data_IF_730136889782
#
_entry.id   IF_730136889782
#
_cell.length_a   1.000
_cell.length_b   1.000
_cell.length_c   1.000
_cell.angle_alpha   90.00
_cell.angle_beta   90.00
_cell.angle_gamma   90.00
#
_symmetry.space_group_name_H-M   'P 1'
#
loop_
_entity.id
_entity.type
_entity.pdbx_description
1 polymer ?
#
# COMPACT_ATOMS: atom_id res chain seq x y z
N UNK A 1 -1.14 -18.35 -2.57
CA UNK A 1 -1.44 -19.12 -1.01
C UNK A 1 -2.39 -20.21 -1.64
N UNK A 2 -1.48 -21.28 -1.24
CA UNK A 2 -2.62 -22.64 -1.22
C UNK A 2 -3.50 -23.02 -0.33
N UNK A 3 -4.85 -22.41 -0.88
CA UNK A 3 -6.14 -22.69 0.12
C UNK A 3 -6.56 -24.45 -0.05
N UNK A 4 -6.44 -24.76 0.81
CA UNK A 4 -7.06 -26.76 0.74
C UNK A 4 -8.04 -26.72 0.88
N UNK A 5 -8.97 -25.68 -0.43
CA UNK A 5 -10.43 -26.33 -0.60
C UNK A 5 -10.98 -27.70 -0.64
N UNK A 6 -9.99 -28.52 -1.10
CA UNK A 6 -10.33 -29.92 -1.40
C UNK A 6 -9.08 -30.30 -0.15
N UNK A 7 -9.52 -31.35 0.66
CA UNK A 7 -8.45 -31.88 1.84
C UNK A 7 -8.96 -33.70 1.55
N UNK A 8 -7.64 -33.86 1.39
CA UNK A 8 -7.79 -35.52 1.33
C UNK A 8 -6.45 -35.75 2.91
N UNK A 9 -6.69 -37.21 3.68
CA UNK A 9 -6.20 -37.28 4.24
C UNK A 9 -4.32 -37.83 3.91
N UNK A 10 -4.56 -37.94 2.81
CA UNK A 10 -2.79 -38.26 1.90
C UNK A 10 -1.95 -37.25 1.83
N UNK A 11 -2.29 -36.08 2.48
CA UNK A 11 -1.71 -33.99 2.34
C UNK A 11 -0.96 -34.69 3.63
N UNK A 12 -1.43 -35.14 4.78
CA UNK A 12 -0.52 -35.24 6.19
C UNK A 12 0.89 -35.52 6.11
N UNK A 13 1.18 -36.39 5.01
CA UNK A 13 2.52 -37.06 4.49
C UNK A 13 3.33 -35.72 4.04
N UNK A 14 2.77 -34.99 3.03
CA UNK A 14 2.91 -34.22 2.46
C UNK A 14 4.22 -32.93 3.70
N UNK A 15 5.59 -32.60 2.75
CA UNK A 15 6.52 -32.08 3.83
C UNK A 15 5.96 -31.06 4.48
N UNK A 16 4.98 -30.11 2.75
CA UNK A 16 4.60 -28.82 2.96
C UNK A 16 3.66 -28.94 3.90
N UNK A 17 2.78 -29.78 4.53
CA UNK A 17 1.72 -29.81 5.42
C UNK A 17 2.13 -29.12 6.75
N UNK A 18 3.21 -29.38 7.01
CA UNK A 18 3.92 -29.29 8.52
C UNK A 18 3.70 -27.66 8.45
N UNK A 19 4.37 -26.60 7.30
CA UNK A 19 4.45 -25.63 7.58
C UNK A 19 3.10 -24.64 7.43
N UNK A 20 1.88 -25.83 6.66
CA UNK A 20 0.86 -24.92 6.38
C UNK A 20 -0.10 -25.05 7.82
N UNK A 21 -0.18 -26.27 8.72
CA UNK A 21 -0.89 -26.85 9.58
C UNK A 21 -0.04 -25.26 10.85
N UNK A 22 0.64 -25.38 10.79
CA UNK A 22 1.30 -24.53 12.03
C UNK A 22 0.79 -23.04 11.79
N UNK A 23 0.85 -22.59 9.95
CA UNK A 23 0.33 -21.32 9.95
C UNK A 23 -0.48 -20.79 10.31
N UNK A 24 -1.05 -21.69 9.23
CA UNK A 24 -2.99 -21.51 9.20
C UNK A 24 -4.01 -21.62 9.99
N UNK A 25 -3.52 -23.36 10.57
CA UNK A 25 -4.64 -23.57 11.99
C UNK A 25 -3.61 -23.47 13.32
N UNK A 26 -2.94 -24.18 13.41
CA UNK A 26 -2.23 -23.64 15.13
C UNK A 26 -1.95 -21.87 15.09
N UNK A 27 -1.16 -21.27 14.27
CA UNK A 27 -1.14 -19.77 14.59
C UNK A 27 -1.96 -18.48 13.87
N UNK A 28 -3.12 -19.22 13.63
CA UNK A 28 -4.47 -18.33 13.26
C UNK A 28 -5.25 -17.59 14.22
N UNK A 29 -5.53 -16.50 14.18
CA UNK A 29 -6.14 -15.74 15.17
C UNK A 29 -7.86 -16.16 15.35
N UNK A 30 -8.41 -16.67 14.66
CA UNK A 30 -9.94 -16.50 14.55
C UNK A 30 -10.48 -18.24 15.34
N UNK A 31 -11.41 -18.00 16.09
CA UNK A 31 -11.66 -18.93 16.19
C UNK A 31 -11.50 -20.29 16.98
N UNK A 32 -10.96 -20.34 18.05
CA UNK A 32 -10.23 -21.52 18.99
C UNK A 32 -11.56 -22.81 19.00
N UNK A 33 -11.19 -23.92 18.79
CA UNK A 33 -11.67 -25.02 19.38
C UNK A 33 -11.48 -25.45 20.92
N UNK A 34 -11.91 -25.65 21.52
CA UNK A 34 -12.29 -26.36 23.25
C UNK A 34 -10.72 -26.47 23.67
N UNK A 35 -9.78 -27.46 23.43
CA UNK A 35 -8.71 -27.29 23.71
C UNK A 35 -7.42 -26.72 23.42
N UNK A 36 -7.52 -25.81 21.90
CA UNK A 36 -6.94 -24.50 21.83
C UNK A 36 -7.06 -23.53 23.24
N UNK A 37 -8.42 -23.30 23.43
CA UNK A 37 -8.63 -22.15 24.31
C UNK A 37 -7.90 -22.74 25.82
N UNK A 38 -8.57 -23.88 26.58
CA UNK A 38 -7.33 -24.51 27.39
C UNK A 38 -6.09 -24.11 27.81
N UNK A 39 -5.30 -24.12 26.24
CA UNK A 39 -3.97 -23.98 26.33
C UNK A 39 -3.81 -22.50 26.21
N UNK A 40 -4.40 -21.64 25.97
CA UNK A 40 -4.63 -20.13 25.96
C UNK A 40 -4.56 -19.78 27.57
N UNK A 41 -5.22 -20.37 28.17
CA UNK A 41 -5.57 -20.35 29.68
C UNK A 41 -4.96 -20.60 30.94
N UNK A 42 -3.93 -21.94 30.20
CA UNK A 42 -3.77 -22.61 30.95
C UNK A 42 -1.80 -22.46 30.93
N UNK A 43 -1.73 -22.22 29.62
CA UNK A 43 -0.10 -22.27 29.70
C UNK A 43 0.59 -21.27 28.48
N UNK A 44 0.03 -19.86 28.56
CA UNK A 44 -0.11 -18.02 27.92
C UNK A 44 0.35 -18.65 26.39
N UNK A 45 -0.63 -19.63 25.74
CA UNK A 45 -0.63 -19.56 24.64
C UNK A 45 0.60 -20.70 23.77
N UNK A 46 1.52 -20.75 24.38
CA UNK A 46 2.85 -21.39 24.37
C UNK A 46 2.27 -23.52 23.89
N UNK A 47 2.59 -23.39 22.72
CA UNK A 47 1.77 -25.22 22.44
C UNK A 47 3.16 -26.04 22.54
N UNK A 48 3.28 -27.29 23.12
CA UNK A 48 4.36 -28.25 23.08
C UNK A 48 4.20 -29.06 21.32
N UNK A 49 5.45 -29.48 20.91
CA UNK A 49 5.56 -30.42 19.89
C UNK A 49 4.42 -31.21 20.14
N UNK A 50 4.33 -32.38 21.34
CA UNK A 50 3.30 -33.18 21.39
C UNK A 50 2.17 -33.16 21.54
N UNK A 51 1.55 -31.61 21.93
CA UNK A 51 0.12 -30.94 21.95
C UNK A 51 -0.12 -30.78 20.21
N UNK A 52 0.78 -29.97 19.45
CA UNK A 52 0.69 -30.14 18.11
C UNK A 52 0.17 -31.14 17.35
N UNK A 53 1.39 -32.35 17.49
CA UNK A 53 1.20 -33.52 16.86
C UNK A 53 -0.52 -34.30 17.76
N UNK A 54 -0.60 -33.89 18.52
CA UNK A 54 -1.94 -34.57 19.27
C UNK A 54 -3.32 -33.48 18.33
N UNK A 55 -2.71 -32.44 18.22
CA UNK A 55 -3.96 -31.83 17.33
C UNK A 55 -4.24 -31.77 16.11
N UNK A 56 -2.86 -32.29 15.32
CA UNK A 56 -2.94 -32.87 14.28
C UNK A 56 -3.87 -34.14 13.66
N UNK A 57 -3.03 -35.10 14.83
CA UNK A 57 -3.69 -36.19 14.88
C UNK A 57 -5.42 -36.36 15.22
N UNK A 58 -5.89 -35.43 16.15
CA UNK A 58 -6.98 -35.37 16.44
C UNK A 58 -8.27 -34.78 15.19
N UNK A 59 -7.75 -34.08 14.48
CA UNK A 59 -7.94 -33.61 13.24
C UNK A 59 -8.57 -33.78 11.91
N UNK A 60 -7.30 -34.81 11.66
CA UNK A 60 -6.89 -36.02 10.45
C UNK A 60 -7.11 -37.10 10.86
N UNK A 61 -6.88 -37.78 11.75
CA UNK A 61 -6.53 -39.31 11.82
C UNK A 61 -5.44 -39.73 11.75
N UNK A 62 -4.62 -38.71 11.26
CA UNK A 62 -3.32 -39.19 10.30
C UNK A 62 -1.96 -38.76 11.80
N UNK A 63 -1.28 -39.69 11.91
CA UNK A 63 0.23 -39.12 11.99
C UNK A 63 1.18 -38.51 11.67
N UNK A 64 1.64 -37.16 11.80
CA UNK A 64 2.78 -35.95 11.65
C UNK A 64 3.39 -35.99 12.62
N UNK A 65 5.11 -36.41 12.43
CA UNK A 65 5.83 -35.68 13.21
C UNK A 65 6.43 -34.11 12.61
N UNK A 66 6.44 -33.35 13.80
CA UNK A 66 6.98 -31.27 13.47
C UNK A 66 8.15 -32.11 13.60
N UNK A 67 9.44 -32.34 12.64
CA UNK A 67 10.64 -32.32 13.18
C UNK A 67 10.79 -30.88 12.83
N UNK A 68 10.75 -30.04 12.46
CA UNK A 68 10.99 -28.30 12.44
C UNK A 68 10.53 -28.14 13.68
N UNK A 69 10.31 -28.75 15.25
CA UNK A 69 9.95 -28.06 16.38
C UNK A 69 10.92 -28.97 17.52
N UNK A 70 11.87 -29.46 16.98
CA UNK A 70 12.66 -29.64 18.11
C UNK A 70 12.91 -28.90 19.45
N UNK A 71 12.32 -29.39 20.82
CA UNK A 71 12.19 -28.83 22.03
C UNK A 71 11.79 -26.97 22.05
N UNK A 72 11.18 -26.94 21.04
CA UNK A 72 10.78 -25.73 21.03
C UNK A 72 9.16 -25.86 21.17
N UNK A 73 8.46 -24.42 22.09
CA UNK A 73 7.48 -24.40 22.01
C UNK A 73 6.80 -22.95 20.89
N UNK A 74 5.68 -23.46 20.00
CA UNK A 74 4.59 -22.41 19.70
C UNK A 74 3.65 -21.70 20.17
N UNK A 75 4.27 -20.17 20.29
CA UNK A 75 3.36 -19.05 20.64
C UNK A 75 2.05 -19.13 19.52
N UNK A 76 0.74 -20.12 20.05
CA UNK A 76 -0.14 -19.52 18.80
C UNK A 76 -1.15 -18.12 18.82
N UNK A 77 -0.39 -17.63 20.09
CA UNK A 77 -0.75 -16.14 19.53
C UNK A 77 -0.08 -15.13 18.29
N UNK A 78 1.15 -15.39 18.29
CA UNK A 78 2.29 -14.87 17.43
C UNK A 78 1.25 -15.49 15.86
N UNK A 79 0.49 -14.78 15.07
CA UNK A 79 -0.13 -14.52 14.68
C UNK A 79 0.68 -14.32 13.58
N UNK A 80 1.35 -15.06 12.10
CA UNK A 80 1.24 -14.79 10.90
C UNK A 80 0.52 -15.07 9.74
N UNK A 81 -0.22 -15.54 9.91
CA UNK A 81 -1.93 -14.95 9.16
C UNK A 81 -2.89 -14.31 9.68
N UNK A 82 -3.31 -13.28 9.57
CA UNK A 82 -4.95 -13.00 9.51
C UNK A 82 -5.38 -13.49 8.20
N UNK A 83 -6.56 -14.20 8.38
CA UNK A 83 -7.38 -14.57 7.30
C UNK A 83 -8.02 -13.43 6.81
N UNK A 84 -8.02 -12.60 6.25
CA UNK A 84 -9.16 -11.51 5.92
C UNK A 84 -10.38 -12.22 5.18
N UNK A 85 -10.25 -13.29 5.54
CA UNK A 85 -11.30 -14.70 4.75
C UNK A 85 -11.68 -15.23 6.13
N UNK A 86 -13.32 -15.38 6.17
CA UNK A 86 -13.91 -16.42 6.95
C UNK A 86 -15.02 -17.09 5.96
N UNK A 87 -15.34 -18.04 6.81
CA UNK A 87 -16.56 -18.68 6.54
C UNK A 87 -17.44 -19.00 7.43
N UNK A 88 -18.52 -18.90 7.01
CA UNK A 88 -20.03 -19.06 8.19
C UNK A 88 -20.62 -20.09 7.21
N UNK A 89 -20.46 -21.52 8.20
CA UNK A 89 -21.70 -22.56 7.82
C UNK A 89 -23.29 -21.76 8.19
N UNK A 90 -24.20 -21.75 7.03
CA UNK A 90 -25.35 -21.10 6.82
C UNK A 90 -26.83 -22.52 7.19
N UNK A 91 -25.84 -23.64 6.89
CA UNK A 91 -26.95 -24.49 7.14
C UNK A 91 -25.98 -26.43 6.84
N UNK A 92 -26.26 -27.09 7.64
CA UNK A 92 -26.20 -28.42 7.21
C UNK A 92 -26.86 -29.69 7.39
N UNK A 93 -26.60 -30.67 6.52
CA UNK A 93 -27.20 -31.95 6.76
C UNK A 93 -25.90 -33.02 7.41
N UNK A 94 -26.36 -34.04 7.72
CA UNK A 94 -25.46 -35.46 7.65
C UNK A 94 -26.34 -36.65 7.27
N UNK A 95 -25.18 -37.72 7.60
CA UNK A 95 -26.06 -39.13 7.19
C UNK A 95 -25.20 -39.88 7.47
N UNK A 96 -24.88 -40.59 8.59
CA UNK A 96 -24.46 -41.78 9.33
C UNK A 96 -24.09 -42.86 8.19
N UNK A 97 -22.92 -43.03 8.17
CA UNK A 97 -22.55 -44.30 7.13
C UNK A 97 -21.65 -45.52 8.00
N UNK A 98 -22.15 -46.04 8.92
CA UNK A 98 -21.23 -46.90 10.09
C UNK A 98 -20.40 -46.30 11.22
N UNK A 99 -19.22 -46.02 11.02
CA UNK A 99 -18.26 -45.53 11.70
C UNK A 99 -18.22 -44.08 11.10
N UNK A 100 -18.78 -43.92 9.98
CA UNK A 100 -18.59 -42.63 9.34
C UNK A 100 -19.35 -41.69 9.26
N UNK A 101 -19.14 -40.46 9.37
CA UNK A 101 -20.51 -39.20 9.06
C UNK A 101 -19.73 -38.52 7.43
N UNK A 102 -21.15 -38.21 6.68
CA UNK A 102 -20.69 -37.87 5.81
C UNK A 102 -21.91 -36.11 6.04
N UNK A 103 -21.28 -35.52 6.03
CA UNK A 103 -21.36 -34.14 6.55
C UNK A 103 -21.50 -33.21 5.27
N UNK A 104 -22.71 -32.60 4.62
CA UNK A 104 -22.77 -31.87 3.87
C UNK A 104 -23.63 -30.16 4.42
N UNK A 105 -22.73 -29.43 4.48
CA UNK A 105 -23.17 -28.00 4.73
C UNK A 105 -22.93 -26.67 3.09
N UNK A 106 -24.06 -25.66 3.36
CA UNK A 106 -24.13 -24.58 2.88
C UNK A 106 -23.14 -23.58 3.87
N UNK A 107 -22.13 -22.97 3.00
CA UNK A 107 -21.36 -21.88 3.80
C UNK A 107 -21.37 -20.37 2.76
N UNK A 108 -21.44 -19.37 3.35
CA UNK A 108 -21.10 -18.49 3.04
C UNK A 108 -19.86 -18.06 2.89
N UNK A 109 -18.75 -17.33 2.34
CA UNK A 109 -17.67 -17.17 2.41
C UNK A 109 -17.17 -15.24 2.50
N UNK A 110 -16.60 -14.83 3.30
CA UNK A 110 -16.27 -13.28 3.34
C UNK A 110 -14.89 -12.93 3.23
N UNK A 111 -14.60 -11.91 2.69
CA UNK A 111 -13.42 -10.99 2.58
C UNK A 111 -13.44 -10.30 3.04
N UNK A 112 -12.85 -9.78 4.56
CA UNK A 112 -12.87 -8.35 5.17
C UNK A 112 -12.33 -7.34 4.04
N UNK A 113 -13.36 -6.25 3.67
CA UNK A 113 -13.27 -5.25 2.99
C UNK A 113 -13.20 -5.35 1.18
N UNK A 114 -14.14 -6.70 1.47
CA UNK A 114 -14.47 -7.16 -0.30
C UNK A 114 -16.38 -7.20 0.24
N UNK A 115 -16.91 -6.82 -0.73
CA UNK A 115 -18.58 -6.72 -0.87
C UNK A 115 -18.78 -8.47 -1.85
N UNK A 116 -17.29 -9.24 -1.97
CA UNK A 116 -17.55 -10.88 -2.74
C UNK A 116 -18.61 -11.22 -1.91
N UNK A 117 -19.59 -11.80 -1.79
CA UNK A 117 -20.26 -13.19 -1.10
C UNK A 117 -20.19 -14.31 -2.22
N UNK A 118 -19.31 -15.37 -1.60
CA UNK A 118 -19.40 -16.61 -2.38
C UNK A 118 -19.94 -17.23 -1.74
N UNK A 119 -21.09 -18.14 -2.17
CA UNK A 119 -21.49 -19.44 -1.24
C UNK A 119 -21.29 -20.88 -2.34
N UNK A 120 -20.64 -21.83 -0.78
CA UNK A 120 -19.72 -23.28 -1.15
C UNK A 120 -21.19 -23.99 -0.30
N UNK A 121 -20.93 -25.11 -1.23
CA UNK A 121 -21.52 -26.61 -0.56
C UNK A 121 -20.10 -27.09 -0.44
N UNK A 122 -20.11 -27.40 0.58
CA UNK A 122 -18.71 -28.33 1.33
C UNK A 122 -19.29 -29.24 1.86
N UNK A 123 -19.15 -30.90 1.42
CA UNK A 123 -18.99 -32.09 1.74
C UNK A 123 -17.74 -32.61 2.37
N UNK A 124 -17.58 -32.94 3.78
CA UNK A 124 -16.79 -33.26 4.40
C UNK A 124 -17.32 -34.76 5.30
N UNK A 125 -16.11 -35.68 4.84
CA UNK A 125 -16.20 -37.33 5.60
C UNK A 125 -15.57 -37.36 6.98
N UNK A 126 -16.19 -37.60 7.72
CA UNK A 126 -15.63 -37.81 8.96
C UNK A 126 -15.79 -39.19 9.51
N UNK A 127 -14.53 -39.33 10.11
CA UNK A 127 -14.60 -40.81 11.05
C UNK A 127 -14.41 -40.51 12.60
N UNK A 128 -14.94 -41.70 13.20
CA UNK A 128 -15.19 -41.27 14.64
C UNK A 128 -13.42 -41.77 14.76
N UNK A 129 -12.92 -41.02 16.04
CA UNK A 129 -11.66 -40.50 16.98
C UNK A 129 -12.05 -40.82 18.28
N UNK A 130 -12.24 -41.76 18.62
CA UNK A 130 -12.46 -41.05 20.47
C UNK A 130 -11.67 -40.60 21.33
N UNK A 131 -10.25 -40.18 20.18
CA UNK A 131 -8.84 -40.02 20.72
C UNK A 131 -8.89 -37.90 20.89
N UNK A 132 -10.07 -38.21 19.50
CA UNK A 132 -9.73 -36.47 19.10
C UNK A 132 -10.45 -35.40 20.09
N UNK A 133 -9.83 -34.10 20.08
CA UNK A 133 -10.13 -33.09 20.44
C UNK A 133 -10.91 -32.06 19.82
N UNK A 134 -11.63 -32.80 18.69
CA UNK A 134 -12.62 -32.14 17.92
C UNK A 134 -14.08 -33.30 17.56
N UNK A 135 -14.85 -33.40 19.21
CA UNK A 135 -15.85 -33.99 19.52
C UNK A 135 -15.81 -35.52 19.09
N UNK A 136 -14.61 -36.08 18.69
CA UNK A 136 -14.69 -37.72 19.01
C UNK A 136 -14.53 -37.75 17.64
N UNK A 137 -13.99 -36.78 16.71
CA UNK A 137 -14.17 -37.13 15.12
C UNK A 137 -13.12 -36.87 14.36
N UNK A 138 -12.32 -37.15 13.27
CA UNK A 138 -11.58 -36.61 12.60
C UNK A 138 -11.46 -36.80 11.40
N UNK A 139 -11.40 -35.43 10.20
CA UNK A 139 -11.86 -35.24 9.15
C UNK A 139 -10.72 -36.41 7.91
N UNK A 140 -11.70 -36.73 7.47
CA UNK A 140 -10.99 -37.85 5.89
C UNK A 140 -10.69 -37.08 5.24
N UNK A 141 -11.71 -36.36 4.42
CA UNK A 141 -11.72 -35.50 3.27
C UNK A 141 -12.73 -34.22 3.19
N UNK A 142 -12.24 -33.60 2.48
CA UNK A 142 -13.49 -32.01 2.41
C UNK A 142 -13.37 -31.61 0.74
N UNK A 143 -14.31 -31.89 0.54
CA UNK A 143 -15.01 -31.39 -0.98
C UNK A 143 -15.52 -30.04 -1.17
N UNK A 144 -15.35 -29.03 -1.72
CA UNK A 144 -15.78 -27.57 -1.74
C UNK A 144 -15.94 -27.62 -2.97
N UNK A 145 -17.95 -27.43 -3.00
CA UNK A 145 -18.31 -26.67 -4.66
C UNK A 145 -18.95 -25.27 -4.48
N UNK A 146 -18.09 -24.46 -5.44
CA UNK A 146 -18.60 -22.95 -5.18
C UNK A 146 -19.84 -23.22 -6.01
N UNK A 147 -20.81 -22.78 -5.29
CA UNK A 147 -22.66 -22.81 -5.69
C UNK A 147 -22.82 -21.27 -6.16
N UNK A 148 -22.01 -20.33 -5.63
CA UNK A 148 -22.21 -19.08 -6.48
C UNK A 148 -23.01 -18.31 -7.41
N UNK A 149 -24.37 -17.98 -7.09
CA UNK A 149 -24.95 -17.22 -8.62
C UNK A 149 -24.62 -16.40 -9.20
N UNK A 150 -23.57 -16.23 -10.42
CA UNK A 150 -22.70 -15.21 -10.53
C UNK A 150 -23.43 -14.46 -11.84
N UNK A 151 -23.52 -12.64 -11.85
CA UNK A 151 -24.13 -12.49 -12.99
C UNK A 151 -23.09 -12.73 -13.83
N UNK A 152 -23.65 -13.11 -15.15
CA UNK A 152 -22.77 -13.35 -16.44
C UNK A 152 -22.28 -12.47 -17.35
N UNK A 153 -21.24 -11.97 -17.98
CA UNK A 153 -20.88 -10.91 -19.13
C UNK A 153 -21.99 -10.92 -20.42
N UNK A 154 -22.71 -10.06 -20.32
CA UNK A 154 -23.92 -9.43 -21.72
C UNK A 154 -23.33 -9.38 -23.05
N UNK A 155 -21.77 -10.16 -23.27
CA UNK A 155 -21.48 -10.07 -25.18
C UNK A 155 -21.24 -8.65 -25.44
N UNK A 156 -21.09 -7.82 -24.43
CA UNK A 156 -20.72 -6.49 -25.08
C UNK A 156 -19.60 -6.00 -24.68
N UNK A 157 -18.78 -4.69 -25.27
CA UNK A 157 -17.38 -4.36 -25.05
C UNK A 157 -17.31 -3.38 -23.72
N UNK A 158 -16.67 -3.70 -22.68
CA UNK A 158 -16.29 -3.20 -21.23
C UNK A 158 -15.19 -2.32 -21.71
N UNK A 159 -14.86 -1.43 -20.70
CA UNK A 159 -13.57 -0.63 -20.46
C UNK A 159 -13.87 -0.85 -18.84
N UNK A 160 -12.71 -1.19 -18.31
CA UNK A 160 -11.94 -1.08 -17.00
C UNK A 160 -10.64 -0.37 -16.72
N UNK A 161 -10.68 1.15 -15.43
CA UNK A 161 -9.42 1.38 -15.69
C UNK A 161 -8.89 0.85 -13.96
N UNK A 162 -7.69 0.38 -14.72
CA UNK A 162 -6.62 -0.23 -13.39
C UNK A 162 -5.16 0.44 -13.64
N UNK A 163 -4.76 0.34 -12.13
CA UNK A 163 -3.24 0.57 -11.80
C UNK A 163 -2.36 -0.56 -12.09
N UNK A 164 -0.99 0.17 -12.86
CA UNK A 164 -0.52 -1.41 -13.02
C UNK A 164 1.00 -1.09 -12.51
N UNK A 165 1.12 -1.61 -11.78
CA UNK A 165 2.65 -1.27 -10.44
C UNK A 165 3.76 -1.87 -11.45
N UNK A 166 3.89 -2.22 -12.66
CA UNK A 166 5.58 -2.73 -13.10
C UNK A 166 5.55 -4.41 -13.10
N UNK A 167 6.84 -4.98 -13.46
CA UNK A 167 7.61 -6.27 -13.67
C UNK A 167 6.75 -7.32 -12.02
N UNK A 168 6.96 -6.45 -11.00
CA UNK A 168 6.70 -7.60 -10.10
C UNK A 168 4.46 -8.08 -10.21
N UNK A 169 3.90 -7.26 -10.92
CA UNK A 169 2.52 -7.65 -11.36
C UNK A 169 2.62 -8.68 -12.92
N UNK A 170 4.00 -9.02 -13.36
CA UNK A 170 3.94 -10.04 -14.26
C UNK A 170 3.92 -11.38 -14.18
N UNK A 171 2.77 -12.36 -13.99
CA UNK A 171 2.82 -13.43 -13.76
C UNK A 171 3.25 -14.60 -14.17
N UNK A 172 2.69 -14.51 -15.83
CA UNK A 172 3.48 -15.51 -16.92
C UNK A 172 3.37 -14.40 -18.11
N UNK A 173 3.97 -15.51 -19.11
CA UNK A 173 3.59 -14.46 -20.69
C UNK A 173 2.33 -14.91 -20.95
N UNK A 174 1.98 -13.77 -21.29
CA UNK A 174 1.10 -13.10 -21.26
C UNK A 174 -0.52 -12.38 -20.47
N UNK A 175 -0.15 -12.87 -19.47
CA UNK A 175 -0.49 -12.77 -18.02
C UNK A 175 -0.25 -12.01 -16.89
N UNK A 176 -0.80 -10.40 -16.53
CA UNK A 176 -0.28 -9.53 -15.90
C UNK A 176 -1.70 -9.43 -14.60
N UNK A 177 -1.26 -8.94 -13.36
CA UNK A 177 -2.03 -8.68 -12.55
C UNK A 177 -2.05 -6.91 -12.73
N UNK A 178 -3.23 -6.48 -12.37
CA UNK A 178 -3.34 -5.02 -12.00
C UNK A 178 -4.37 -4.97 -10.79
N UNK A 179 -4.13 -3.73 -10.50
CA UNK A 179 -5.24 -3.32 -8.98
C UNK A 179 -6.29 -2.29 -9.89
N UNK A 180 -7.86 -2.69 -9.53
CA UNK A 180 -8.93 -1.95 -10.15
C UNK A 180 -9.27 -0.40 -9.22
N UNK A 181 -9.01 0.32 -10.49
CA UNK A 181 -9.55 1.59 -9.84
C UNK A 181 -10.68 2.16 -9.82
N UNK A 182 -11.36 2.01 -11.75
CA UNK A 182 -13.22 2.56 -11.53
C UNK A 182 -13.22 1.80 -13.42
N UNK A 183 -14.57 1.83 -12.82
CA UNK A 183 -15.02 1.65 -14.18
C UNK A 183 -16.63 2.72 -14.25
N UNK A 184 -17.06 2.74 -15.70
CA UNK A 184 -18.33 3.81 -15.62
C UNK A 184 -19.42 2.46 -16.53
N UNK A 185 -19.24 1.20 -16.33
CA UNK A 185 -20.18 0.54 -16.51
C UNK A 185 -20.98 -0.39 -16.22
N UNK A 186 -21.04 0.23 -14.24
CA UNK A 186 -21.34 -0.70 -13.30
C UNK A 186 -21.36 -2.05 -13.18
N UNK A 187 -20.13 -2.81 -13.96
CA UNK A 187 -19.83 -3.90 -13.60
C UNK A 187 -19.06 -3.95 -12.47
N UNK A 188 -19.26 -4.93 -11.69
CA UNK A 188 -18.38 -5.33 -10.48
C UNK A 188 -17.11 -6.12 -10.99
N UNK A 189 -15.88 -5.46 -10.32
CA UNK A 189 -14.65 -5.46 -10.56
C UNK A 189 -13.99 -6.25 -9.11
N UNK A 190 -13.23 -7.19 -8.62
CA UNK A 190 -12.43 -7.68 -8.04
C UNK A 190 -10.94 -6.54 -7.89
N UNK A 191 -10.53 -6.26 -6.44
CA UNK A 191 -9.27 -5.68 -6.38
C UNK A 191 -8.18 -5.80 -7.48
N UNK A 192 -7.83 -7.00 -7.41
CA UNK A 192 -6.81 -7.68 -8.23
C UNK A 192 -7.23 -8.03 -9.24
N UNK A 193 -7.12 -7.80 -10.66
CA UNK A 193 -7.67 -8.42 -12.05
C UNK A 193 -6.55 -9.21 -12.36
N UNK A 194 -6.44 -10.45 -13.11
CA UNK A 194 -5.61 -10.66 -13.74
C UNK A 194 -6.44 -10.57 -15.25
N UNK A 195 -5.25 -10.12 -16.25
CA UNK A 195 -5.78 -9.43 -18.08
C UNK A 195 -4.78 -10.30 -18.43
N UNK A 196 -4.80 -10.93 -19.46
CA UNK A 196 -4.60 -11.49 -20.86
C UNK A 196 -3.98 -10.35 -21.86
N UNK A 197 -2.78 -10.17 -21.74
CA UNK A 197 -2.60 -9.26 -22.71
C UNK A 197 -1.90 -9.99 -23.79
N UNK A 198 -1.42 -9.61 -25.02
CA UNK A 198 -0.53 -9.92 -26.35
C UNK A 198 1.19 -9.41 -25.85
N UNK A 199 1.90 -10.04 -26.50
CA UNK A 199 3.82 -9.42 -26.29
C UNK A 199 3.91 -8.33 -26.45
N UNK A 200 2.98 -7.32 -27.68
CA UNK A 200 3.00 -5.92 -27.30
C UNK A 200 2.54 -5.05 -26.69
N UNK A 201 1.33 -5.15 -26.28
CA UNK A 201 0.53 -4.86 -24.88
C UNK A 201 1.58 -5.02 -23.91
N UNK A 202 1.93 -6.51 -23.74
CA UNK A 202 2.90 -6.50 -21.96
C UNK A 202 3.63 -5.24 -22.11
N UNK A 203 4.52 -5.27 -23.30
CA UNK A 203 5.40 -4.56 -23.67
C UNK A 203 5.37 -3.22 -23.20
N UNK A 204 3.86 -2.40 -24.02
CA UNK A 204 3.11 -1.24 -23.44
C UNK A 204 3.24 -0.88 -22.35
N UNK A 205 2.59 -1.67 -21.36
CA UNK A 205 2.30 -1.61 -19.69
C UNK A 205 3.88 -1.27 -19.33
N UNK A 206 4.55 -2.49 -19.48
CA UNK A 206 5.78 -2.18 -18.95
C UNK A 206 6.93 -1.13 -19.47
N UNK A 207 6.91 -0.76 -20.08
CA UNK A 207 7.62 0.80 -21.13
C UNK A 207 6.69 2.24 -20.19
N UNK A 208 5.19 1.86 -19.88
CA UNK A 208 4.44 2.72 -18.92
C UNK A 208 4.07 2.21 -17.08
N UNK A 209 4.83 1.21 -16.86
CA UNK A 209 4.61 1.70 -15.68
C UNK A 209 4.31 2.52 -14.29
N UNK A 210 3.73 1.93 -12.90
CA UNK A 210 2.95 2.70 -11.89
C UNK A 210 2.39 4.03 -12.41
N UNK A 211 1.57 3.69 -14.08
CA UNK A 211 0.27 4.49 -14.62
C UNK A 211 -0.71 3.43 -14.54
N UNK A 212 -1.70 4.52 -14.86
CA UNK A 212 -3.03 4.25 -15.17
C UNK A 212 -3.55 3.77 -16.36
N UNK A 213 -4.15 2.51 -16.92
CA UNK A 213 -4.40 2.30 -17.80
C UNK A 213 -5.93 1.79 -18.18
N UNK A 214 -6.46 2.19 -19.59
CA UNK A 214 -8.49 1.68 -19.35
C UNK A 214 -7.40 0.74 -20.31
N UNK A 215 -8.37 -0.58 -20.09
CA UNK A 215 -8.51 -1.67 -20.43
C UNK A 215 -9.94 -2.27 -21.26
N UNK A 216 -10.10 -2.09 -22.33
CA UNK A 216 -11.29 -3.00 -23.50
C UNK A 216 -11.37 -3.95 -22.95
N UNK A 217 -12.00 -4.46 -23.00
CA UNK A 217 -12.45 -6.03 -22.81
C UNK A 217 -13.84 -6.31 -23.76
N UNK A 218 -14.13 -7.88 -23.76
CA UNK A 218 -15.51 -8.19 -24.16
C UNK A 218 -15.70 -9.06 -22.77
N UNK A 219 -16.92 -8.80 -22.18
CA UNK A 219 -17.92 -8.97 -21.10
C UNK A 219 -18.21 -10.12 -21.63
N UNK A 220 -17.56 -11.50 -21.62
CA UNK A 220 -18.29 -12.69 -22.21
C UNK A 220 -18.65 -13.62 -21.08
N UNK A 221 -19.49 -14.39 -21.63
CA UNK A 221 -20.80 -15.61 -21.01
C UNK A 221 -20.04 -16.40 -19.86
N UNK A 222 -18.26 -16.29 -20.08
CA UNK A 222 -17.63 -17.23 -19.05
C UNK A 222 -17.01 -16.39 -18.36
N UNK A 223 -17.24 -15.42 -18.28
CA UNK A 223 -16.69 -14.23 -16.98
C UNK A 223 -18.20 -13.61 -16.24
N UNK A 224 -17.57 -13.61 -15.45
CA UNK A 224 -18.55 -13.47 -14.01
C UNK A 224 -18.09 -12.22 -13.54
N UNK A 225 -19.62 -11.72 -12.76
CA UNK A 225 -19.23 -10.78 -11.61
C UNK A 225 -18.99 -10.97 -10.27
N UNK A 226 -17.76 -10.72 -9.60
CA UNK A 226 -17.58 -9.26 -9.71
C UNK A 226 -16.17 -9.69 -11.17
N UNK A 227 -15.66 -9.31 -11.94
CA UNK A 227 -14.86 -9.38 -12.87
C UNK A 227 -13.56 -9.51 -11.99
N UNK A 228 -12.89 -10.53 -12.26
CA UNK A 228 -11.21 -10.62 -11.75
C UNK A 228 -10.53 -11.55 -13.24
N UNK A 229 -11.03 -12.00 -14.17
CA UNK A 229 -10.28 -12.29 -15.09
C UNK A 229 -10.63 -11.50 -16.36
N UNK A 230 -9.54 -11.17 -17.33
CA UNK A 230 -10.49 -10.78 -18.35
C UNK A 230 -9.42 -11.03 -19.51
N UNK A 231 -9.66 -10.67 -21.13
CA UNK A 231 -8.72 -10.60 -22.04
C UNK A 231 -8.67 -9.66 -22.74
N UNK A 232 -7.44 -8.82 -22.66
CA UNK A 232 -7.91 -7.23 -23.52
C UNK A 232 -7.61 -7.39 -25.07
N UNK A 233 -9.21 -6.39 -25.16
CA UNK A 233 -9.13 -6.27 -26.35
C UNK A 233 -8.04 -4.44 -26.99
N UNK A 234 -7.95 -3.88 -26.02
CA UNK A 234 -7.15 -3.13 -26.32
C UNK A 234 -6.33 -2.20 -24.72
N UNK A 235 -5.25 -1.82 -24.55
CA UNK A 235 -5.26 -1.45 -23.70
C UNK A 235 -4.21 0.00 -24.03
N UNK A 236 -4.55 1.25 -23.16
CA UNK A 236 -4.60 2.51 -23.85
C UNK A 236 -4.28 3.31 -22.18
N UNK A 237 -3.34 4.18 -22.33
CA UNK A 237 -3.45 4.99 -20.80
C UNK A 237 -4.57 5.67 -20.23
N UNK A 238 -5.10 5.76 -19.33
CA UNK A 238 -6.22 6.31 -19.07
C UNK A 238 -5.90 7.69 -19.32
N UNK A 239 -5.93 8.67 -20.20
CA UNK A 239 -5.68 10.11 -20.42
C UNK A 239 -6.50 11.17 -19.41
N UNK A 240 -7.63 10.64 -18.57
CA UNK A 240 -8.29 11.55 -17.69
C UNK A 240 -6.68 11.72 -16.52
N UNK A 241 -5.44 11.13 -16.21
CA UNK A 241 -4.22 11.45 -16.36
C UNK A 241 -3.78 11.84 -17.15
N UNK A 242 -4.31 12.94 -18.11
CA UNK A 242 -3.30 14.20 -18.51
C UNK A 242 -4.94 14.97 -17.98
N UNK A 243 -5.17 14.84 -16.79
CA UNK A 243 -5.10 16.19 -16.30
C UNK A 243 -4.06 16.73 -15.67
N UNK A 244 -3.89 17.77 -15.98
CA UNK A 244 -2.68 18.69 -15.71
C UNK A 244 -1.21 17.86 -14.72
N UNK A 245 -0.07 17.66 -15.23
CA UNK A 245 0.89 17.54 -14.47
C UNK A 245 1.35 18.82 -13.12
N UNK A 246 0.18 19.48 -13.54
CA UNK A 246 0.72 20.92 -12.67
C UNK A 246 0.30 20.59 -11.22
N UNK A 247 0.92 20.50 -10.16
CA UNK A 247 0.83 20.67 -8.86
C UNK A 247 -0.05 21.75 -8.25
N UNK A 248 -1.01 21.44 -7.67
CA UNK A 248 -1.74 23.20 -7.09
C UNK A 248 -1.23 24.21 -6.84
N UNK A 249 -0.53 23.56 -6.30
CA UNK A 249 1.04 24.88 -5.29
C UNK A 249 1.87 25.63 -6.21
N UNK A 250 2.20 25.13 -7.11
CA UNK A 250 3.01 25.52 -7.55
C UNK A 250 2.87 25.51 -9.33
N UNK A 251 3.18 27.27 -9.99
CA UNK A 251 3.38 26.99 -11.42
C UNK A 251 5.10 27.11 -11.99
N UNK A 252 5.20 26.05 -12.41
CA UNK A 252 6.54 25.98 -13.18
C UNK A 252 6.93 27.18 -14.47
N UNK A 253 5.39 27.20 -14.80
CA UNK A 253 5.68 28.57 -16.11
C UNK A 253 6.48 29.62 -15.16
N UNK A 254 6.83 30.25 -14.07
CA UNK A 254 6.78 31.24 -13.47
C UNK A 254 8.23 30.97 -13.35
N UNK A 255 9.13 31.93 -14.13
CA UNK A 255 11.07 31.66 -13.81
C UNK A 255 11.53 32.57 -12.88
N UNK A 256 10.72 33.52 -12.79
CA UNK A 256 11.33 34.83 -12.18
C UNK A 256 10.52 35.63 -11.55
N UNK A 257 9.94 35.76 -10.17
CA UNK A 257 9.01 36.68 -9.70
C UNK A 257 10.16 37.57 -8.88
N UNK A 258 8.76 38.67 -8.84
CA UNK A 258 9.58 40.04 -7.57
C UNK A 258 8.80 40.02 -6.23
N UNK A 259 9.58 39.69 -4.89
CA UNK A 259 9.32 39.67 -3.64
C UNK A 259 9.55 41.12 -3.41
N UNK A 260 9.06 41.27 -2.54
CA UNK A 260 8.88 42.79 -1.36
C UNK A 260 9.71 41.85 -0.20
N UNK A 261 10.70 42.70 0.13
CA UNK A 261 12.16 42.26 1.73
C UNK A 261 11.63 43.03 2.44
N UNK A 262 11.69 42.26 3.74
CA UNK A 262 11.86 42.50 4.74
C UNK A 262 12.32 42.78 5.80
N UNK A 263 13.83 41.24 5.07
CA UNK A 263 14.86 41.09 5.54
C UNK A 263 15.57 40.53 4.94
N UNK A 264 16.98 40.68 4.53
CA UNK A 264 17.85 40.15 3.88
C UNK A 264 19.57 40.32 4.23
N UNK A 265 19.86 39.10 5.48
CA UNK A 265 21.08 39.50 6.02
C UNK A 265 21.56 40.61 6.28
N UNK A 266 20.57 41.24 6.89
CA UNK A 266 21.26 43.02 7.25
C UNK A 266 21.73 44.17 5.91
N UNK A 267 20.77 43.57 5.00
CA UNK A 267 21.04 44.66 3.57
C UNK A 267 20.28 45.43 3.58
N UNK A 268 20.32 46.90 3.40
CA UNK A 268 19.46 47.60 2.98
C UNK A 268 18.51 47.35 1.50
N UNK A 269 17.88 46.56 1.09
CA UNK A 269 17.47 46.07 -0.25
C UNK A 269 15.56 45.76 0.12
N UNK A 270 15.11 47.07 -0.93
CA UNK A 270 13.32 46.43 -1.05
C UNK A 270 13.05 45.28 -1.25
N UNK A 271 13.71 45.05 -2.46
CA UNK A 271 12.59 44.26 -3.67
C UNK A 271 13.98 43.12 -4.25
N UNK A 272 13.58 41.58 -4.51
CA UNK A 272 14.37 41.04 -5.37
C UNK A 272 14.07 40.28 -6.17
N UNK A 273 14.66 39.79 -7.11
CA UNK A 273 14.05 38.91 -8.18
C UNK A 273 14.33 37.54 -7.11
N UNK A 274 13.27 36.79 -7.49
CA UNK A 274 13.49 34.94 -7.25
C UNK A 274 13.20 34.32 -8.09
N UNK A 275 14.46 33.13 -8.82
CA UNK A 275 14.30 32.36 -9.80
C UNK A 275 14.08 31.27 -9.68
N UNK A 276 12.85 30.80 -9.81
CA UNK A 276 12.72 29.45 -10.27
C UNK A 276 13.37 28.75 -11.81
N UNK A 277 14.04 27.57 -11.53
CA UNK A 277 14.41 26.87 -12.49
C UNK A 277 14.81 25.66 -12.63
N UNK A 278 14.15 24.61 -13.58
CA UNK A 278 13.71 23.11 -13.57
C UNK A 278 15.16 22.63 -14.18
N UNK A 279 15.57 21.98 -13.21
CA UNK A 279 16.50 21.16 -13.60
C UNK A 279 17.02 19.77 -13.75
N UNK A 280 15.58 19.48 -13.54
CA UNK A 280 15.81 18.06 -14.19
C UNK A 280 14.08 17.56 -14.01
N UNK A 281 13.50 16.37 -14.72
CA UNK A 281 12.77 15.61 -14.99
C UNK A 281 12.49 14.64 -14.17
N UNK A 282 11.53 13.50 -13.21
CA UNK A 282 11.81 12.55 -12.94
C UNK A 282 10.24 11.64 -13.36
N UNK A 283 10.03 10.74 -13.16
CA UNK A 283 8.48 9.87 -13.65
C UNK A 283 7.56 10.50 -12.88
N UNK A 284 7.80 10.86 -11.16
CA UNK A 284 7.04 11.26 -10.19
C UNK A 284 6.91 12.81 -10.15
N UNK A 285 7.46 13.27 -11.41
CA UNK A 285 7.53 14.91 -11.26
C UNK A 285 8.69 15.73 -11.81
N UNK A 286 8.88 16.99 -11.35
CA UNK A 286 9.64 17.49 -12.20
C UNK A 286 10.30 18.54 -10.57
N UNK A 287 11.96 18.83 -11.73
CA UNK A 287 12.69 19.39 -10.20
C UNK A 287 13.26 20.80 -10.81
N UNK A 288 12.98 21.31 -9.39
CA UNK A 288 13.22 23.16 -9.31
C UNK A 288 14.72 23.47 -8.41
N UNK A 289 15.04 24.59 -8.57
CA UNK A 289 15.84 25.30 -7.71
C UNK A 289 14.88 26.57 -7.65
N UNK A 290 15.10 26.94 -6.84
CA UNK A 290 14.58 28.13 -6.40
C UNK A 290 15.99 29.10 -5.88
N UNK A 291 15.85 30.46 -6.67
CA UNK A 291 17.18 31.33 -5.63
C UNK A 291 16.64 32.36 -5.78
N UNK A 292 17.43 33.09 -4.33
CA UNK A 292 17.17 34.66 -4.55
C UNK A 292 18.08 35.47 -5.33
N UNK A 293 17.89 35.47 -6.68
CA UNK A 293 19.28 36.91 -7.25
C UNK A 293 19.08 37.94 -6.83
N UNK A 294 20.19 37.91 -5.61
CA UNK A 294 20.93 39.04 -4.90
C UNK A 294 22.54 38.77 -4.67
N UNK A 295 23.12 39.81 -5.38
CA UNK A 295 24.93 39.78 -5.52
C UNK A 295 25.16 40.46 -4.58
N UNK A 296 26.01 40.27 -3.69
CA UNK A 296 26.80 41.22 -2.20
C UNK A 296 27.89 40.70 -2.34
N UNK A 297 28.89 42.38 -2.25
CA UNK A 297 30.31 41.66 -1.60
C UNK A 297 30.07 41.29 -0.16
N UNK A 298 29.04 41.89 0.57
CA UNK A 298 29.11 41.70 1.82
C UNK A 298 28.43 40.27 2.33
N UNK A 299 28.15 40.02 1.48
CA UNK A 299 27.32 38.24 1.28
C UNK A 299 28.43 37.78 0.81
N UNK A 300 28.77 38.00 -0.28
CA UNK A 300 29.89 36.86 -0.72
C UNK A 300 31.17 36.24 0.74
N UNK A 301 30.80 34.56 0.32
CA UNK A 301 32.00 33.91 1.06
C UNK A 301 31.91 33.88 2.71
N UNK A 302 30.59 33.09 2.85
CA UNK A 302 30.14 32.23 4.34
C UNK A 302 28.94 31.64 3.54
N UNK A 303 28.18 30.52 4.78
CA UNK A 303 26.60 29.83 4.53
C UNK A 303 26.02 31.03 4.21
N UNK A 304 26.02 32.24 4.69
CA UNK A 304 24.99 33.45 3.81
C UNK A 304 24.97 33.12 2.58
N UNK A 305 25.77 32.61 1.80
CA UNK A 305 25.56 32.58 0.34
C UNK A 305 25.38 31.58 -0.15
N UNK A 306 24.68 30.38 0.20
CA UNK A 306 24.40 29.11 0.54
C UNK A 306 22.58 29.38 0.64
N UNK A 307 22.63 30.31 1.38
CA UNK A 307 21.18 30.63 2.09
C UNK A 307 20.28 31.30 1.05
N UNK A 308 20.99 32.08 -0.36
CA UNK A 308 19.82 32.91 -0.99
C UNK A 308 19.51 31.40 -1.74
N UNK A 309 20.34 30.30 -1.95
CA UNK A 309 19.34 29.21 -2.19
C UNK A 309 18.32 28.67 -1.29
N UNK A 310 17.42 28.44 -1.86
CA UNK A 310 15.94 28.46 -0.83
C UNK A 310 15.68 26.86 -0.84
N UNK A 311 16.45 26.18 -1.86
CA UNK A 311 15.99 24.69 -2.00
C UNK A 311 15.92 24.18 -3.37
N UNK A 312 15.91 23.03 -3.49
CA UNK A 312 15.65 22.37 -4.32
C UNK A 312 14.45 21.17 -4.21
N UNK A 313 13.68 21.59 -5.58
CA UNK A 313 12.10 20.59 -4.80
C UNK A 313 11.56 19.80 -6.05
N UNK A 314 11.06 18.98 -5.47
CA UNK A 314 10.53 18.03 -6.54
C UNK A 314 9.13 18.21 -6.20
N UNK A 315 8.42 18.64 -7.39
CA UNK A 315 7.22 18.76 -7.37
C UNK A 315 6.28 17.65 -8.14
N UNK A 316 5.69 16.92 -7.62
CA UNK A 316 4.92 15.88 -7.58
C UNK A 316 3.18 16.20 -7.92
N UNK A 317 2.55 15.71 -8.22
CA UNK A 317 1.22 15.85 -8.48
C UNK A 317 0.90 16.17 -6.93
N UNK A 318 1.12 15.14 -5.64
CA UNK A 318 0.35 15.58 -4.38
C UNK A 318 1.25 16.43 -3.31
N UNK A 319 2.56 16.10 -3.89
CA UNK A 319 3.68 17.13 -2.60
C UNK A 319 4.57 17.76 -3.67
N UNK A 320 5.13 18.55 -2.47
CA UNK A 320 6.36 19.29 -2.96
C UNK A 320 7.15 18.54 -1.74
N UNK A 321 8.38 18.19 -2.16
CA UNK A 321 9.62 18.19 -1.81
C UNK A 321 10.66 18.72 -1.80
N UNK A 322 11.40 18.94 -0.34
CA UNK A 322 12.53 20.18 -0.19
C UNK A 322 13.70 19.09 0.36
N UNK A 323 15.00 19.57 -0.48
CA UNK A 323 16.29 19.29 -0.41
C UNK A 323 17.13 20.59 -0.05
N UNK A 324 17.31 20.62 1.08
CA UNK A 324 18.31 22.25 1.75
C UNK A 324 19.98 21.88 1.11
N UNK A 325 20.21 21.01 1.46
CA UNK A 325 21.88 21.12 1.11
C UNK A 325 22.42 19.88 0.27
N UNK A 326 22.57 19.85 -0.88
CA UNK A 326 22.90 19.24 -1.84
C UNK A 326 24.02 19.65 -3.35
N UNK A 327 24.46 18.69 -3.32
CA UNK A 327 25.69 19.53 -4.40
C UNK A 327 24.80 18.39 -6.05
N UNK A 328 24.47 19.38 -6.29
CA UNK A 328 24.00 18.64 -7.56
C UNK A 328 22.57 18.74 -7.91
N UNK A 329 22.04 17.89 -8.82
CA UNK A 329 20.53 17.53 -8.81
C UNK A 329 20.09 16.38 -7.98
N UNK A 330 19.81 16.31 -7.14
CA UNK A 330 19.59 14.89 -6.27
C UNK A 330 18.47 14.18 -7.31
N UNK A 331 18.43 12.73 -6.75
CA UNK A 331 18.02 11.89 -7.65
C UNK A 331 16.52 11.68 -6.82
N UNK A 332 15.97 11.35 -8.09
CA UNK A 332 13.95 10.72 -7.40
C UNK A 332 14.19 10.06 -6.24
N UNK A 333 14.98 8.97 -6.22
CA UNK A 333 15.09 7.85 -4.50
C UNK A 333 15.74 8.91 -3.31
N UNK A 334 16.07 10.12 -3.46
CA UNK A 334 16.94 10.64 -2.57
C UNK A 334 16.17 11.75 -2.21
N UNK A 335 15.14 12.26 -2.88
CA UNK A 335 13.66 13.15 -2.66
C UNK A 335 12.92 12.53 -1.70
N UNK A 336 12.67 10.96 -2.30
CA UNK A 336 11.61 10.33 -1.29
C UNK A 336 12.29 9.82 0.23
N UNK A 337 13.55 9.37 -0.04
CA UNK A 337 14.06 8.90 1.58
C UNK A 337 14.52 9.89 2.11
N UNK A 338 14.80 11.11 2.10
CA UNK A 338 15.80 12.08 2.77
C UNK A 338 15.16 13.52 2.72
N UNK A 339 14.14 13.69 1.42
CA UNK A 339 13.73 15.03 1.48
C UNK A 339 12.40 15.09 2.14
N UNK A 340 12.09 16.89 2.54
CA UNK A 340 11.08 16.95 3.37
C UNK A 340 9.62 17.79 2.35
N UNK A 341 8.69 16.93 2.91
CA UNK A 341 7.44 17.42 2.27
C UNK A 341 7.39 18.77 2.96
N UNK A 342 7.21 19.83 1.74
CA UNK A 342 6.85 21.32 2.67
C UNK A 342 6.14 21.66 1.49
N UNK A 343 4.83 20.85 0.70
CA UNK A 343 3.70 21.14 0.32
C UNK A 343 3.19 20.11 0.36
N UNK A 344 1.26 19.92 0.99
CA UNK A 344 0.39 18.65 0.15
C UNK A 344 -0.68 19.15 0.58
N UNK A 345 -1.40 18.50 0.89
CA UNK A 345 -3.07 18.57 0.89
C UNK A 345 -3.63 18.62 2.51
N UNK A 346 -2.60 17.53 2.81
CA UNK A 346 -3.18 17.51 4.43
C UNK A 346 -1.77 18.35 5.32
N UNK A 347 -2.99 18.16 6.57
CA UNK A 347 -1.73 18.69 7.77
C UNK A 347 -0.52 17.47 8.17
N UNK A 348 -0.13 17.90 8.81
CA UNK A 348 1.64 17.44 9.15
C UNK A 348 2.28 17.55 9.89
N UNK A 349 2.88 17.32 11.33
CA UNK A 349 3.35 17.04 12.25
C UNK A 349 4.52 16.00 12.39
N UNK A 350 5.87 16.22 12.19
CA UNK A 350 6.83 15.51 12.97
C UNK A 350 8.24 15.75 12.66
N UNK A 351 9.07 14.97 14.04
CA UNK A 351 10.47 15.30 14.07
C UNK A 351 11.12 14.20 12.97
N UNK A 352 11.83 15.28 12.35
CA UNK A 352 13.14 14.74 11.23
C UNK A 352 14.49 14.64 11.90
N UNK A 353 15.10 13.77 11.87
CA UNK A 353 16.38 13.19 12.47
C UNK A 353 16.29 13.05 14.35
N UNK A 354 16.89 13.89 14.81
CA UNK A 354 16.61 13.96 16.34
C UNK A 354 15.90 15.22 16.78
N UNK A 355 16.33 16.16 16.26
CA UNK A 355 16.42 18.19 16.67
C UNK A 355 15.37 18.82 15.68
N UNK A 356 14.61 18.15 14.25
CA UNK A 356 13.77 19.37 13.56
C UNK A 356 12.80 18.98 13.71
N UNK A 357 11.76 19.68 14.17
CA UNK A 357 10.13 19.44 14.16
C UNK A 357 9.95 20.38 13.38
N UNK A 358 9.18 19.87 12.09
CA UNK A 358 8.34 20.13 10.92
C UNK A 358 6.77 20.08 10.90
N UNK A 359 6.18 20.83 10.69
CA UNK A 359 4.80 21.23 10.47
C UNK A 359 4.41 21.83 8.91
N UNK A 360 2.81 21.34 8.41
CA UNK A 360 2.42 21.55 7.23
C UNK A 360 0.87 22.31 8.85
N UNK A 361 0.22 23.02 7.95
CA UNK A 361 -0.70 24.01 8.24
C UNK A 361 -1.81 24.56 7.10
N UNK A 362 -2.55 24.59 7.20
CA UNK A 362 -3.49 25.10 6.40
C UNK A 362 -4.29 26.11 6.69
N UNK A 363 -4.61 26.96 5.75
CA UNK A 363 -5.15 28.01 5.82
C UNK A 363 -5.97 28.30 4.61
N UNK A 364 -7.33 28.59 4.62
CA UNK A 364 -7.95 28.54 3.12
C UNK A 364 -6.90 28.02 2.09
N UNK A 365 -6.50 28.29 0.81
CA UNK A 365 -5.64 27.86 -0.15
C UNK A 365 -4.16 28.02 -0.03
N UNK A 366 -3.91 28.59 1.62
CA UNK A 366 -2.23 28.60 1.49
C UNK A 366 -1.92 27.06 2.74
N UNK A 367 -0.88 26.68 1.96
CA UNK A 367 -0.10 25.33 2.72
C UNK A 367 0.92 26.41 3.29
N UNK A 368 1.09 26.62 4.81
CA UNK A 368 2.40 26.81 5.41
C UNK A 368 3.29 25.79 5.95
N UNK A 369 4.43 25.39 5.83
CA UNK A 369 5.28 24.69 6.19
C UNK A 369 6.07 25.66 7.34
N UNK A 370 6.17 25.24 8.43
CA UNK A 370 7.21 25.81 9.41
C UNK A 370 8.38 24.42 9.92
N UNK A 371 9.76 25.04 9.86
CA UNK A 371 10.63 23.94 10.13
C UNK A 371 11.68 24.40 11.52
N UNK A 372 11.91 24.09 12.53
CA UNK A 372 12.65 24.72 13.35
C UNK A 372 13.48 23.57 14.57
N UNK A 373 14.59 23.83 14.56
CA UNK A 373 15.36 22.97 15.57
C UNK A 373 15.13 23.05 17.12
N UNK A 374 14.81 22.10 17.95
CA UNK A 374 13.87 21.88 18.66
C UNK A 374 15.35 21.79 20.68
N UNK A 375 16.13 21.93 19.59
CA UNK A 375 17.64 21.40 20.87
C UNK A 375 18.59 22.27 21.33
N UNK A 376 18.02 24.04 20.66
CA UNK A 376 18.94 25.03 21.18
C UNK A 376 17.78 26.20 20.34
N UNK A 377 17.64 26.90 22.03
CA UNK A 377 17.17 28.46 21.07
C UNK A 377 17.44 28.99 20.05
N UNK A 378 19.23 29.28 19.78
CA UNK A 378 19.57 29.49 18.80
C UNK A 378 19.67 28.81 17.49
N UNK A 379 19.34 27.81 17.37
CA UNK A 379 19.00 26.97 16.42
C UNK A 379 18.33 27.38 14.67
N UNK A 380 18.61 26.85 13.79
CA UNK A 380 18.32 26.80 12.09
C UNK A 380 16.58 27.09 12.19
N UNK A 381 15.81 27.87 11.48
CA UNK A 381 14.77 27.49 11.35
C UNK A 381 14.06 28.16 9.55
N UNK A 382 13.39 27.57 9.34
CA UNK A 382 12.88 28.13 7.66
C UNK A 382 11.60 27.85 7.72
N UNK A 383 10.59 28.66 7.10
CA UNK A 383 9.20 28.67 6.79
C UNK A 383 8.66 28.97 5.46
N UNK A 384 7.99 28.31 4.72
CA UNK A 384 7.44 28.25 3.23
C UNK A 384 6.03 28.56 3.22
N UNK A 385 5.14 29.79 2.65
CA UNK A 385 3.81 29.74 2.12
C UNK A 385 3.68 29.09 0.97
N UNK A 386 3.17 28.75 0.49
CA UNK A 386 2.55 27.82 -0.88
C UNK A 386 0.98 28.15 -1.11
N UNK A 387 0.69 29.01 -2.13
CA UNK A 387 -0.73 29.43 -2.61
C UNK A 387 -1.11 28.87 -3.42
N UNK A 388 -2.26 28.08 -3.44
CA UNK A 388 -2.64 27.52 -4.62
C UNK A 388 -2.88 28.43 -5.93
N UNK A 389 -2.06 27.82 -7.10
CA UNK A 389 -2.21 28.77 -8.38
C UNK A 389 -1.73 29.73 -8.44
N UNK A 390 -0.67 29.87 -7.51
CA UNK A 390 0.57 30.77 -7.19
C UNK A 390 1.83 30.83 -7.20
N UNK A 391 2.29 29.40 -6.29
CA UNK A 391 3.44 29.35 -6.19
C UNK A 391 3.68 29.43 -4.78
N UNK A 392 5.23 29.84 -4.56
CA UNK A 392 5.78 30.68 -3.35
C UNK A 392 5.15 31.64 -3.44
N UNK A 393 4.56 32.29 -2.30
CA UNK A 393 4.55 33.43 -1.78
C UNK A 393 4.98 34.29 -0.38
N UNK A 394 5.42 33.24 0.33
CA UNK A 394 6.16 33.54 1.20
C UNK A 394 7.56 32.52 1.83
N UNK A 395 8.60 33.49 2.13
CA UNK A 395 9.67 32.58 2.57
C UNK A 395 10.64 33.66 3.77
N UNK A 396 10.87 32.57 5.05
CA UNK A 396 11.62 32.98 6.34
C UNK A 396 12.26 32.39 6.77
N UNK A 397 13.91 32.54 6.89
CA UNK A 397 14.75 31.60 7.71
C UNK A 397 15.67 32.54 8.31
N UNK A 398 16.41 31.64 9.42
CA UNK A 398 17.06 32.51 10.68
C UNK A 398 17.69 31.76 11.62
N UNK A 399 18.59 32.26 12.49
CA UNK A 399 18.65 31.46 13.41
C UNK A 399 18.09 32.47 15.18
N UNK A 400 17.36 31.40 15.63
CA UNK A 400 17.30 32.56 17.05
C UNK A 400 16.07 33.27 17.19
N UNK A 401 16.45 34.80 17.50
CA UNK A 401 15.47 35.53 17.43
C UNK A 401 15.76 36.07 16.37
N UNK A 402 15.61 35.46 14.99
CA UNK A 402 15.86 36.24 13.62
C UNK A 402 17.63 37.01 13.46
N UNK A 403 18.41 36.01 14.00
CA UNK A 403 19.81 36.57 13.73
C UNK A 403 20.24 36.25 12.08
N UNK A 404 20.25 36.94 11.30
CA UNK A 404 20.83 36.75 10.33
C UNK A 404 19.64 36.63 9.19
N UNK A 405 18.53 37.15 9.26
CA UNK A 405 17.26 36.27 8.69
C UNK A 405 16.95 36.94 7.43
N UNK A 406 16.31 36.03 6.66
CA UNK A 406 15.76 36.09 5.42
C UNK A 406 14.13 36.18 5.62
N UNK A 407 13.61 37.39 4.88
CA UNK A 407 12.15 37.15 5.33
C UNK A 407 11.93 38.06 3.86
N UNK A 408 11.17 37.44 3.10
CA UNK A 408 10.50 38.01 1.57
C UNK A 408 9.10 37.02 1.11
N UNK A 409 8.38 38.24 0.86
CA UNK A 409 6.96 37.98 0.41
C UNK A 409 6.98 38.57 -1.29
N UNK A 410 5.90 37.86 -1.81
CA UNK A 410 5.38 38.24 -3.37
C UNK A 410 3.68 38.19 -2.96
N UNK A 411 3.36 39.48 -2.91
CA UNK A 411 1.99 39.96 -2.88
C UNK A 411 0.80 39.18 -3.90
#
# INVERSE_FOLDING_TARGET
MSSYSDYDNLIVSDERWQDFFLRNYIQSMFDGYDYKKKILKEQDGLMTKTQIEYINYSLTGEYAIFDSLENEKINCLESQNSPLVAYTITNYEYEEQGESIVLKADADFFKKGSKEEKKFVITAVLERNPYSCFDGYSIVSIKTEDVTEYEHGDEAAHKVKVYFSGDDYVMDKGLVGVEYVGSEDGVEYEMLITVHVTDEQMQYMLENKHKNFEIAYVYDKNTFSPVSTITATSVELDEAEIISSENVFFDGTKTVDTYEVTDLLDEAVSEVEVKTEKIAEYDSGEVYSISIGYESPEISGTDKGDRLNLGRFLVTKDNIYLMLEENGTPSEEEFFNDGIVVASDDDYSKIIGEVYQVEITHEDDKCIFAMWNTAIESGWYCHYEWVKGRGLTYYRSGYGAGRDAIEITNS
#
